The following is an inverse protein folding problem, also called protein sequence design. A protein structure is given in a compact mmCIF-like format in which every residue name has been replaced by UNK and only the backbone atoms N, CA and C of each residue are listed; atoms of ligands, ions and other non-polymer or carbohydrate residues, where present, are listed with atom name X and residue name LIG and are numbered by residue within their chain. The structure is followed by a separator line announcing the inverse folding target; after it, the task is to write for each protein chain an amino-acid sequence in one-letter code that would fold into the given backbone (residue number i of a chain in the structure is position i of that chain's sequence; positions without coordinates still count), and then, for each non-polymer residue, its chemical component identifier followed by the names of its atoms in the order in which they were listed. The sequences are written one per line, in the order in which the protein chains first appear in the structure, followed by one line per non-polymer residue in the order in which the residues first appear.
data_IF_912905032379
#
_entry.id   IF_912905032379
#
_cell.length_a   1.000
_cell.length_b   1.000
_cell.length_c   1.000
_cell.angle_alpha   90.00
_cell.angle_beta   90.00
_cell.angle_gamma   90.00
#
_symmetry.space_group_name_H-M   'P 1'
#
loop_
_entity.id
_entity.type
_entity.pdbx_description
1 polymer ?
#
# COMPACT_ATOMS: atom_id res chain seq x y z
N UNK A 1 -38.36 -0.29 -5.42
CA UNK A 1 -37.16 1.35 -5.60
C UNK A 1 -38.01 2.12 -5.88
N UNK A 2 -37.63 3.28 -5.58
CA UNK A 2 -38.40 4.65 -6.08
C UNK A 2 -36.90 5.51 -6.54
N UNK A 3 -37.11 6.11 -7.71
CA UNK A 3 -35.81 6.39 -7.91
C UNK A 3 -35.42 7.81 -7.00
N UNK A 4 -34.39 7.72 -6.60
CA UNK A 4 -34.37 9.08 -5.23
C UNK A 4 -34.08 8.21 -3.65
N UNK A 5 -34.48 7.23 -3.36
CA UNK A 5 -34.33 6.22 -2.29
C UNK A 5 -32.50 5.96 -2.51
N UNK A 6 -32.06 6.77 -2.47
CA UNK A 6 -29.97 6.30 -2.27
C UNK A 6 -30.20 5.34 -1.23
N UNK A 7 -30.63 4.26 -1.19
CA UNK A 7 -29.90 3.08 -0.16
C UNK A 7 -28.50 3.47 -0.26
N UNK A 8 -28.28 4.04 1.20
CA UNK A 8 -27.20 4.71 2.01
C UNK A 8 -25.83 2.98 1.73
N UNK A 9 -25.80 3.06 0.84
CA UNK A 9 -24.84 2.04 1.09
C UNK A 9 -23.55 1.85 1.19
N UNK A 10 -22.85 1.52 2.08
CA UNK A 10 -21.70 1.44 2.40
C UNK A 10 -20.08 1.02 1.21
N UNK A 11 -20.58 1.13 0.07
CA UNK A 11 -20.18 0.11 -0.90
C UNK A 11 -19.10 1.16 -1.36
N UNK A 12 -17.82 1.28 -1.90
CA UNK A 12 -16.95 1.71 -2.03
C UNK A 12 -17.03 2.71 -3.72
N UNK A 13 -17.71 2.21 -4.38
CA UNK A 13 -18.57 2.82 -5.39
C UNK A 13 -19.58 3.82 -5.42
N UNK A 14 -20.10 4.04 -3.67
CA UNK A 14 -21.40 4.66 -3.66
C UNK A 14 -20.60 6.37 -2.69
N UNK A 15 -19.31 5.90 -3.09
CA UNK A 15 -18.49 7.23 -1.87
C UNK A 15 -18.21 8.18 -2.88
N UNK A 16 -18.58 9.93 -2.87
CA UNK A 16 -17.83 10.75 -3.23
C UNK A 16 -16.64 10.98 -3.55
N UNK A 17 -15.71 10.06 -4.38
CA UNK A 17 -14.28 10.18 -4.33
C UNK A 17 -14.16 12.17 -4.43
N UNK A 18 -14.80 12.64 -5.07
CA UNK A 18 -14.30 14.06 -5.23
C UNK A 18 -15.01 15.33 -4.71
N UNK A 19 -16.09 14.49 -3.58
CA UNK A 19 -16.29 15.29 -2.60
C UNK A 19 -14.62 16.27 -1.66
N UNK A 20 -14.46 17.28 -1.43
CA UNK A 20 -13.50 17.73 -0.95
C UNK A 20 -12.71 17.48 0.00
N UNK A 21 -14.14 17.14 1.07
CA UNK A 21 -13.63 16.46 2.55
C UNK A 21 -12.86 15.11 2.27
N UNK A 22 -13.32 14.52 1.51
CA UNK A 22 -13.01 12.68 0.96
C UNK A 22 -11.51 12.95 0.38
N UNK A 23 -11.45 13.30 -0.57
CA UNK A 23 -10.45 14.24 -1.27
C UNK A 23 -9.16 14.38 0.15
N UNK A 24 -9.60 15.22 0.84
CA UNK A 24 -8.19 15.79 1.39
C UNK A 24 -7.89 14.75 2.60
N UNK A 25 -8.58 13.53 3.36
CA UNK A 25 -8.83 12.71 3.86
C UNK A 25 -8.09 11.24 3.12
N UNK A 26 -8.47 10.72 2.10
CA UNK A 26 -7.53 9.69 1.46
C UNK A 26 -6.64 10.50 1.06
N UNK A 27 -6.25 11.62 0.55
CA UNK A 27 -4.83 12.17 -0.30
C UNK A 27 -3.41 12.08 1.08
N UNK A 28 -3.95 12.31 2.38
CA UNK A 28 -3.03 12.78 3.71
C UNK A 28 -3.35 11.24 4.01
N UNK A 29 -4.02 10.30 4.18
CA UNK A 29 -3.63 8.39 4.27
C UNK A 29 -2.70 8.03 3.31
N UNK A 30 -2.84 8.43 1.88
CA UNK A 30 -2.25 7.55 0.91
C UNK A 30 -0.89 8.55 0.79
N UNK A 31 -0.52 9.27 1.33
CA UNK A 31 0.92 10.19 1.70
C UNK A 31 1.70 9.60 2.32
N UNK A 32 1.20 8.86 3.94
CA UNK A 32 1.42 8.36 4.60
C UNK A 32 1.75 7.03 4.60
N UNK A 33 0.75 6.52 4.25
CA UNK A 33 1.20 5.06 3.56
C UNK A 33 2.20 4.98 2.27
N UNK A 34 2.42 5.98 2.04
CA UNK A 34 3.46 5.39 0.85
C UNK A 34 4.75 6.09 1.51
N UNK A 35 5.15 7.13 2.66
CA UNK A 35 6.18 7.28 3.48
C UNK A 35 6.49 5.97 4.29
N UNK A 36 5.59 5.48 4.44
CA UNK A 36 5.54 4.19 5.49
C UNK A 36 5.75 2.70 4.62
N UNK A 37 5.15 2.54 3.87
CA UNK A 37 5.29 1.23 2.57
C UNK A 37 7.01 1.52 1.99
N UNK A 38 7.15 2.72 1.50
CA UNK A 38 8.63 3.23 0.90
C UNK A 38 9.62 2.77 2.09
N UNK A 39 9.55 2.98 3.27
CA UNK A 39 10.44 3.05 3.88
C UNK A 39 10.46 1.44 4.51
N UNK A 40 9.31 0.89 4.68
CA UNK A 40 9.86 -0.58 4.72
C UNK A 40 10.25 -1.62 3.65
N UNK A 41 9.62 -1.30 2.41
CA UNK A 41 10.16 -1.55 1.19
C UNK A 41 11.29 -1.53 1.15
N UNK A 42 12.50 -0.08 1.18
CA UNK A 42 13.81 -0.39 1.03
C UNK A 42 14.38 -1.30 2.15
N UNK A 43 14.00 -1.16 3.79
CA UNK A 43 14.58 -2.17 4.44
C UNK A 43 14.22 -3.77 4.15
N UNK A 44 13.12 -4.17 3.88
CA UNK A 44 12.59 -5.44 3.49
C UNK A 44 13.65 -5.93 2.11
N UNK A 45 13.88 -5.47 0.90
CA UNK A 45 14.34 -5.43 0.00
C UNK A 45 16.22 -5.20 0.05
N UNK A 46 16.58 -4.81 1.18
CA UNK A 46 17.93 -4.72 1.63
C UNK A 46 18.03 -5.89 2.27
N UNK A 47 16.99 -6.53 2.81
CA UNK A 47 17.75 -7.67 3.75
C UNK A 47 17.29 -8.62 3.12
N UNK A 48 16.48 -8.81 1.93
CA UNK A 48 16.22 -10.06 1.03
C UNK A 48 17.64 -10.16 -0.06
N UNK A 49 17.97 -9.25 -0.30
CA UNK A 49 19.33 -8.90 -0.94
C UNK A 49 20.40 -9.81 -0.14
N UNK A 50 20.75 -9.10 0.55
CA UNK A 50 21.34 -9.81 1.37
C UNK A 50 21.45 -11.18 1.98
N UNK A 51 20.36 -11.79 2.40
CA UNK A 51 20.22 -13.29 2.52
C UNK A 51 20.47 -13.52 1.39
N UNK A 52 20.29 -13.74 0.24
CA UNK A 52 20.69 -14.00 -1.23
C UNK A 52 21.84 -14.29 -1.32
N UNK A 53 22.42 -12.64 -0.84
CA UNK A 53 24.30 -12.82 -1.64
C UNK A 53 24.66 -14.17 -0.36
N UNK A 54 24.52 -14.21 0.74
CA UNK A 54 25.11 -14.87 2.11
C UNK A 54 24.69 -16.25 1.28
N UNK A 55 23.26 -16.56 0.71
CA UNK A 55 23.09 -17.77 0.12
C UNK A 55 24.04 -18.50 -0.73
N UNK A 56 24.29 -17.43 -1.62
CA UNK A 56 25.19 -17.62 -2.62
C UNK A 56 27.01 -17.96 -2.29
N UNK A 57 27.23 -17.01 -1.29
CA UNK A 57 28.79 -17.08 -0.70
C UNK A 57 28.60 -18.55 -0.14
N UNK A 58 27.77 -18.92 0.33
CA UNK A 58 27.71 -20.45 0.95
C UNK A 58 27.96 -21.40 -0.06
N UNK A 59 27.40 -21.72 -1.19
CA UNK A 59 27.32 -22.68 -2.14
C UNK A 59 29.04 -22.55 -3.03
N UNK A 60 29.69 -21.05 -3.12
CA UNK A 60 30.44 -20.61 -3.68
C UNK A 60 32.13 -21.34 -2.73
N UNK A 61 31.82 -21.51 -1.70
CA UNK A 61 32.98 -21.77 -0.49
C UNK A 61 32.48 -23.38 -0.35
N UNK A 62 31.12 -23.84 -0.59
CA UNK A 62 31.57 -25.16 -0.43
C UNK A 62 31.32 -26.33 -1.62
N UNK A 63 32.31 -25.54 -3.00
CA UNK A 63 32.40 -26.39 -3.99
C UNK A 63 34.04 -25.62 -4.46
#
# INVERSE_FOLDING_TARGET
MIPGETVHSMLPQDLPWWAPDHAVFFGVLYIVLFVIGTGLGVVFLQSFIETIKEARKEEAAAK
#
